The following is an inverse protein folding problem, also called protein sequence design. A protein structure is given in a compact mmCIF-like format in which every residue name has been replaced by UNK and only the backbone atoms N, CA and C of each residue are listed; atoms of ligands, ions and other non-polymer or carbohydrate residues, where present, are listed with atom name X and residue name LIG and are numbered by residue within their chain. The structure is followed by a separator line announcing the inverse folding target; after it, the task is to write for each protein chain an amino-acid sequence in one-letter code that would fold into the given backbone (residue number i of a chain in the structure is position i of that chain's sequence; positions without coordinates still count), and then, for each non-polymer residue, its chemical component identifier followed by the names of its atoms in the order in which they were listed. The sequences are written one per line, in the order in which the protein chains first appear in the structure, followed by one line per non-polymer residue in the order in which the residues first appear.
data_IF_916188356530
#
_entry.id   IF_916188356530
#
_cell.length_a   1.000
_cell.length_b   1.000
_cell.length_c   1.000
_cell.angle_alpha   90.00
_cell.angle_beta   90.00
_cell.angle_gamma   90.00
#
_symmetry.space_group_name_H-M   'P 1'
#
loop_
_entity.id
_entity.type
_entity.pdbx_description
1 polymer ?
#
# COMPACT_ATOMS: atom_id res chain seq x y z
N UNK A 1 -10.67 1.82 -12.62
CA UNK A 1 -9.88 0.89 -12.22
C UNK A 1 -9.12 0.21 -13.12
N UNK A 2 -8.07 -0.40 -12.42
CA UNK A 2 -6.77 -0.55 -13.10
C UNK A 2 -6.34 -2.12 -12.56
N UNK A 3 -6.31 -3.20 -13.63
CA UNK A 3 -6.19 -4.64 -13.10
C UNK A 3 -4.46 -4.91 -13.45
N UNK A 4 -4.02 -5.54 -12.72
CA UNK A 4 -2.41 -6.13 -12.70
C UNK A 4 -2.60 -7.40 -12.46
N UNK A 5 -1.07 -8.30 -12.36
CA UNK A 5 -1.14 -9.53 -12.42
C UNK A 5 -1.87 -10.21 -12.45
N UNK A 6 -2.56 -10.73 -13.95
CA UNK A 6 -3.50 -11.74 -13.80
C UNK A 6 -4.94 -11.52 -12.94
N UNK A 7 -4.86 -10.13 -12.50
CA UNK A 7 -6.40 -10.17 -11.91
C UNK A 7 -5.56 -9.79 -9.97
N UNK A 8 -4.64 -9.90 -9.93
CA UNK A 8 -4.61 -9.65 -8.82
C UNK A 8 -3.70 -9.00 -7.85
N UNK A 9 -3.52 -7.73 -8.16
CA UNK A 9 -3.60 -6.40 -7.95
C UNK A 9 -4.64 -5.56 -8.61
N UNK A 10 -5.17 -4.95 -7.83
CA UNK A 10 -6.33 -3.89 -8.19
C UNK A 10 -5.97 -2.98 -7.17
N UNK A 11 -5.80 -1.71 -8.44
CA UNK A 11 -5.76 -0.42 -7.97
C UNK A 11 -7.09 0.59 -8.72
N UNK A 12 -7.71 1.15 -7.54
CA UNK A 12 -8.87 2.39 -7.82
C UNK A 12 -8.87 3.56 -7.34
N UNK A 13 -9.17 4.62 -7.66
CA UNK A 13 -9.28 6.05 -7.42
C UNK A 13 -10.36 6.34 -7.55
N UNK A 14 -10.98 7.87 -6.69
CA UNK A 14 -11.71 8.60 -6.67
C UNK A 14 -11.84 9.49 -6.07
N UNK A 15 -12.35 10.74 -6.58
CA UNK A 15 -12.01 12.35 -5.59
C UNK A 15 -12.86 11.91 -4.85
N UNK A 16 -12.27 12.17 -3.40
CA UNK A 16 -13.09 12.81 -2.22
C UNK A 16 -13.89 11.24 -1.86
N UNK A 17 -13.24 10.36 -2.32
CA UNK A 17 -13.95 9.14 -1.56
C UNK A 17 -13.29 8.51 -0.55
N UNK A 18 -13.70 7.79 0.89
CA UNK A 18 -13.43 7.55 1.82
C UNK A 18 -12.62 6.40 1.41
N UNK A 19 -11.36 6.40 1.76
CA UNK A 19 -10.84 5.03 1.42
C UNK A 19 -11.22 3.76 1.85
N UNK A 20 -12.41 3.15 2.90
CA UNK A 20 -13.03 2.23 3.52
C UNK A 20 -13.79 1.53 2.12
N UNK A 21 -14.46 2.61 1.71
CA UNK A 21 -16.03 2.34 0.47
C UNK A 21 -15.03 1.76 -0.37
N UNK A 22 -13.44 2.42 -1.38
CA UNK A 22 -12.97 1.93 -2.31
C UNK A 22 -12.49 0.49 -1.53
N UNK A 23 -11.97 0.19 -0.68
CA UNK A 23 -11.08 -1.00 -0.50
C UNK A 23 -12.02 -1.82 -0.43
N UNK A 24 -13.19 -1.71 0.20
CA UNK A 24 -14.28 -2.70 0.24
C UNK A 24 -14.78 -3.26 -0.96
N UNK A 25 -15.33 -1.98 -2.19
CA UNK A 25 -15.20 -2.45 -3.11
C UNK A 25 -14.10 -2.92 -4.48
N UNK A 26 -12.60 -3.11 -4.17
CA UNK A 26 -11.76 -3.42 -4.70
C UNK A 26 -11.53 -5.21 -4.56
N UNK A 27 -11.93 -5.01 -2.75
CA UNK A 27 -11.44 -6.73 -2.23
C UNK A 27 -12.60 -7.10 -2.66
N UNK A 28 -14.16 -6.54 -2.30
CA UNK A 28 -15.25 -7.53 -3.13
C UNK A 28 -15.31 -7.94 -4.38
N UNK A 29 -14.85 -7.22 -5.22
CA UNK A 29 -14.49 -7.63 -6.71
C UNK A 29 -13.34 -8.78 -6.97
N UNK A 30 -12.39 -8.56 -6.25
CA UNK A 30 -11.38 -9.56 -6.02
C UNK A 30 -11.61 -11.04 -5.83
N UNK A 31 -12.34 -10.55 -4.57
CA UNK A 31 -12.53 -12.08 -3.77
C UNK A 31 -13.61 -12.58 -4.16
N UNK A 32 -14.58 -11.77 -4.27
CA UNK A 32 -16.25 -12.26 -4.69
C UNK A 32 -16.84 -11.70 -2.97
N UNK A 33 -16.47 -11.22 -2.58
CA UNK A 33 -16.81 -11.01 -0.54
C UNK A 33 -16.84 -9.80 -0.13
N UNK A 34 -17.55 -8.93 0.31
CA UNK A 34 -17.17 -7.71 1.12
C UNK A 34 -16.38 -8.22 2.11
N UNK A 35 -15.22 -7.44 3.04
CA UNK A 35 -14.52 -7.55 3.46
C UNK A 35 -14.79 -7.23 4.89
N UNK A 36 -15.38 -6.16 5.14
CA UNK A 36 -15.83 -5.54 6.18
C UNK A 36 -15.34 -4.26 6.73
N UNK A 37 -15.33 -3.49 7.88
CA UNK A 37 -14.57 -2.19 8.13
C UNK A 37 -13.42 -2.42 7.30
N UNK A 38 -12.49 -1.22 7.25
CA UNK A 38 -11.05 -0.89 6.93
C UNK A 38 -10.91 -1.11 8.71
N UNK A 39 -9.50 -1.76 9.02
CA UNK A 39 -8.78 -1.24 10.13
C UNK A 39 -6.92 -1.26 9.81
N UNK A 40 -6.14 -0.53 10.82
CA UNK A 40 -5.14 0.16 10.91
C UNK A 40 -4.48 -1.26 11.96
N UNK A 41 -3.17 -1.61 11.80
CA UNK A 41 -2.09 -2.72 12.47
C UNK A 41 -0.78 -1.74 12.39
N UNK A 42 -0.07 -0.75 13.37
CA UNK A 42 1.54 -0.60 13.07
C UNK A 42 2.18 -1.91 13.44
N UNK A 43 3.09 -2.23 12.28
CA UNK A 43 4.07 -3.41 12.59
C UNK A 43 5.00 -3.38 13.78
N UNK A 44 5.60 -2.27 13.69
CA UNK A 44 6.68 -1.62 14.52
C UNK A 44 5.96 -1.65 16.23
N UNK A 45 4.73 -0.72 16.60
CA UNK A 45 4.37 -0.57 18.24
C UNK A 45 2.87 -1.22 18.58
N UNK A 46 2.44 -2.11 16.99
CA UNK A 46 1.51 -2.36 17.52
C UNK A 46 -0.23 -1.93 17.47
N UNK A 47 0.07 -0.20 17.43
CA UNK A 47 -1.24 0.63 17.36
C UNK A 47 -2.17 0.11 16.57
N UNK A 48 -3.55 0.48 16.83
CA UNK A 48 -4.60 0.35 16.17
C UNK A 48 -5.38 1.66 15.46
N UNK A 49 -4.17 2.76 15.61
CA UNK A 49 -5.06 4.10 15.22
C UNK A 49 -3.67 4.37 14.22
N UNK A 50 -3.08 4.03 13.49
CA UNK A 50 -1.67 3.67 12.74
C UNK A 50 -1.56 2.74 12.00
N UNK A 51 -0.54 2.74 10.80
CA UNK A 51 0.08 1.73 10.34
C UNK A 51 -0.49 1.61 9.01
N UNK A 52 -0.05 0.00 8.98
CA UNK A 52 -0.80 -0.64 7.37
C UNK A 52 -2.51 -0.76 8.26
N UNK A 53 -2.95 -0.30 6.66
CA UNK A 53 -4.34 -0.69 6.63
C UNK A 53 -4.45 -2.37 5.95
N UNK A 54 -5.69 -2.80 6.57
CA UNK A 54 -6.02 -4.31 6.39
C UNK A 54 -7.27 -4.12 6.59
N UNK A 55 -8.20 -5.47 6.05
CA UNK A 55 -9.61 -6.16 5.98
C UNK A 55 -8.92 -7.83 6.31
N UNK A 56 -10.58 -7.92 6.93
CA UNK A 56 -10.86 -9.12 7.05
C UNK A 56 -10.95 -10.41 5.99
N UNK A 57 -9.51 -10.23 4.87
CA UNK A 57 -9.83 -11.11 3.81
C UNK A 57 -8.33 -11.27 3.35
N UNK A 58 -8.07 -12.56 2.94
CA UNK A 58 -6.90 -12.80 2.32
C UNK A 58 -6.39 -11.82 0.82
N UNK A 59 -6.25 -10.60 1.27
CA UNK A 59 -5.56 -9.59 0.47
C UNK A 59 -4.76 -8.96 1.36
N UNK A 60 -3.60 -7.83 1.16
CA UNK A 60 -3.29 -6.88 1.07
C UNK A 60 -3.82 -5.32 0.64
N UNK A 61 -3.35 -4.60 1.47
CA UNK A 61 -4.14 -3.31 1.36
C UNK A 61 -3.03 -1.70 1.24
N UNK A 62 -3.25 -1.23 0.35
CA UNK A 62 -2.63 -0.04 0.45
C UNK A 62 -3.45 1.18 0.28
N UNK A 63 -3.59 2.61 0.86
CA UNK A 63 -4.37 3.54 0.65
C UNK A 63 -3.34 5.23 0.56
N UNK A 64 -3.43 6.15 -0.57
CA UNK A 64 -2.76 7.04 -0.35
C UNK A 64 -3.91 8.17 -0.89
N UNK A 65 -3.57 9.45 -0.45
CA UNK A 65 -4.52 10.71 -0.92
C UNK A 65 -2.92 11.78 -1.32
N UNK A 66 -3.97 12.42 -2.19
CA UNK A 66 -3.21 13.69 -2.80
C UNK A 66 -4.24 14.35 -3.64
N UNK A 67 -4.34 15.76 -3.38
CA UNK A 67 -4.94 16.71 -4.34
C UNK A 67 -6.25 16.54 -4.28
N UNK A 68 -6.72 15.79 -3.23
CA UNK A 68 -8.41 15.94 -3.11
C UNK A 68 -9.21 14.26 -3.34
N UNK A 69 -7.34 14.04 -4.31
CA UNK A 69 -8.02 12.28 -4.76
C UNK A 69 -7.88 10.97 -3.79
N UNK A 70 -8.25 9.90 -3.83
CA UNK A 70 -7.73 8.81 -2.84
C UNK A 70 -7.56 8.03 -4.14
N UNK A 71 -6.73 7.40 -3.42
CA UNK A 71 -6.13 5.83 -4.43
C UNK A 71 -6.10 4.72 -3.34
N UNK A 72 -6.29 3.32 -3.83
CA UNK A 72 -6.16 2.46 -2.84
C UNK A 72 -5.78 1.41 -3.66
N UNK A 73 -4.65 0.06 -3.49
CA UNK A 73 -4.35 -1.06 -3.84
C UNK A 73 -4.89 -2.07 -2.91
N UNK A 74 -4.84 -3.16 -3.75
CA UNK A 74 -5.46 -4.13 -2.99
C UNK A 74 -5.08 -5.64 -3.82
N UNK A 75 -3.97 -6.55 -2.91
CA UNK A 75 -3.48 -7.30 -3.69
C UNK A 75 -3.67 -8.96 -2.80
N UNK A 76 -3.63 -9.58 -3.83
CA UNK A 76 -3.47 -11.33 -3.21
C UNK A 76 -1.99 -11.89 -3.56
N UNK A 77 -0.74 -11.27 -4.00
CA UNK A 77 0.27 -11.61 -4.61
C UNK A 77 1.56 -11.40 -3.00
N UNK A 78 0.99 -10.31 -1.92
CA UNK A 78 1.79 -9.97 -1.06
C UNK A 78 1.73 -8.43 -1.01
N UNK A 79 2.51 -7.84 0.59
CA UNK A 79 2.26 -6.73 1.00
C UNK A 79 2.70 -6.10 -0.35
N UNK A 80 1.40 -4.46 -0.74
CA UNK A 80 1.47 -3.58 -1.65
C UNK A 80 1.83 -2.12 -0.91
N UNK A 81 2.26 -1.28 -1.83
CA UNK A 81 2.17 -0.38 -1.96
C UNK A 81 1.91 0.69 -2.86
N UNK A 82 1.12 1.91 -2.48
CA UNK A 82 0.60 2.24 -3.59
C UNK A 82 1.00 3.88 -3.25
N UNK A 83 1.71 4.78 -3.71
CA UNK A 83 1.80 6.23 -3.73
C UNK A 83 1.55 6.91 -5.01
N UNK A 84 0.74 8.01 -4.74
CA UNK A 84 0.23 9.08 -5.90
C UNK A 84 1.12 10.53 -5.24
N UNK A 85 1.24 11.17 -5.98
CA UNK A 85 1.68 12.50 -5.97
C UNK A 85 1.37 13.45 -7.24
N UNK A 86 0.70 14.41 -6.58
CA UNK A 86 0.57 15.53 -7.84
C UNK A 86 1.36 15.99 -9.38
N UNK A 87 2.95 16.24 -7.85
CA UNK A 87 3.60 16.74 -8.56
C UNK A 87 5.19 16.48 -7.68
N UNK A 88 5.58 15.59 -8.48
CA UNK A 88 7.26 14.64 -8.07
C UNK A 88 7.72 13.95 -8.94
N UNK A 89 8.79 13.90 -8.61
CA UNK A 89 9.22 12.67 -9.36
C UNK A 89 9.38 11.46 -9.35
N UNK A 90 9.08 10.55 -10.65
CA UNK A 90 8.77 9.43 -10.38
C UNK A 90 9.67 8.28 -9.52
N UNK A 91 10.86 8.30 -9.51
CA UNK A 91 12.05 7.57 -8.58
C UNK A 91 11.42 7.75 -6.89
N UNK A 92 11.24 9.17 -6.29
CA UNK A 92 10.66 9.94 -5.34
C UNK A 92 8.97 8.82 -5.11
N UNK A 93 8.01 8.82 -5.76
CA UNK A 93 7.22 8.24 -5.55
C UNK A 93 7.20 6.42 -5.82
N UNK A 94 8.62 5.64 -6.34
CA UNK A 94 8.67 4.68 -6.67
C UNK A 94 9.15 3.96 -4.91
N UNK A 95 9.98 5.13 -4.57
CA UNK A 95 10.89 4.48 -3.13
C UNK A 95 9.49 4.68 -1.92
N UNK A 96 8.30 5.39 -2.40
CA UNK A 96 7.49 5.79 -0.93
C UNK A 96 6.37 4.59 -1.37
N UNK A 97 6.09 3.78 -2.71
CA UNK A 97 5.39 2.61 -2.99
C UNK A 97 6.13 1.47 -1.71
N UNK A 98 7.29 1.64 -2.14
CA UNK A 98 8.21 0.66 -1.75
C UNK A 98 8.05 0.72 -0.19
N UNK A 99 8.49 1.60 0.12
CA UNK A 99 8.30 2.05 2.02
C UNK A 99 6.66 1.29 2.57
N UNK A 100 5.73 1.75 1.76
CA UNK A 100 4.50 1.53 2.30
C UNK A 100 4.23 -0.03 1.93
N UNK A 101 4.71 -0.63 0.94
CA UNK A 101 4.78 -2.23 1.00
C UNK A 101 5.59 -2.90 1.85
N UNK A 102 6.31 -2.24 2.25
CA UNK A 102 7.57 -2.48 3.41
C UNK A 102 6.14 -2.58 5.09
N UNK A 103 5.39 -1.56 5.05
CA UNK A 103 4.52 -1.19 6.14
C UNK A 103 5.73 -0.15 7.13
N UNK A 104 7.09 0.36 6.79
CA UNK A 104 7.96 1.24 7.75
C UNK A 104 7.63 2.69 7.47
N UNK A 105 7.27 2.94 6.30
CA UNK A 105 7.67 4.26 5.78
C UNK A 105 8.94 4.21 5.35
N UNK A 106 9.90 5.75 4.45
CA UNK A 106 10.63 5.31 4.31
C UNK A 106 11.81 5.73 5.25
N UNK A 107 12.78 4.89 4.77
CA UNK A 107 14.43 5.19 5.72
C UNK A 107 15.39 4.86 4.81
N UNK A 108 16.71 5.26 5.18
CA UNK A 108 17.57 5.17 4.07
C UNK A 108 18.16 3.55 4.45
N UNK A 109 17.59 2.59 4.64
CA UNK A 109 17.71 1.18 4.30
C UNK A 109 16.80 0.58 3.53
N UNK A 110 15.75 1.02 2.93
CA UNK A 110 14.93 0.48 1.91
C UNK A 110 15.91 0.39 0.22
N UNK A 111 16.83 -0.27 0.59
CA UNK A 111 17.44 -0.82 -0.53
C UNK A 111 17.14 -2.64 -1.10
N UNK A 112 15.60 -2.73 -0.53
CA UNK A 112 14.86 -4.01 -1.10
C UNK A 112 14.15 -3.34 -1.79
N UNK A 113 14.10 -4.19 -3.47
CA UNK A 113 14.02 -4.33 -4.52
C UNK A 113 12.48 -5.00 -4.68
N UNK A 114 11.39 -4.39 -5.17
CA UNK A 114 10.24 -4.84 -4.62
C UNK A 114 10.28 -5.64 -5.99
N UNK A 115 9.49 -7.20 -5.56
CA UNK A 115 9.55 -7.90 -6.90
C UNK A 115 8.35 -7.89 -8.02
N UNK A 116 7.58 -7.10 -7.74
CA UNK A 116 7.10 -6.08 -8.68
C UNK A 116 6.72 -4.79 -9.18
N UNK A 117 6.49 -3.62 -9.99
CA UNK A 117 5.89 -2.22 -9.52
C UNK A 117 5.46 -1.89 -11.18
N UNK A 118 4.57 -1.46 -10.84
CA UNK A 118 3.97 -0.79 -12.24
C UNK A 118 3.64 0.65 -11.84
N UNK A 119 3.86 2.00 -12.77
CA UNK A 119 3.25 2.84 -12.93
C UNK A 119 2.03 2.64 -13.33
N UNK A 120 0.69 3.51 -12.64
CA UNK A 120 -0.31 3.85 -12.72
C UNK A 120 -0.98 5.00 -13.47
N UNK A 121 -1.73 4.79 -14.74
CA UNK A 121 -2.15 6.03 -15.29
C UNK A 121 -3.32 6.97 -14.84
N UNK A 122 -2.83 7.46 -13.79
CA UNK A 122 -3.83 8.58 -12.98
C UNK A 122 -3.79 10.15 -13.77
N UNK A 123 -4.27 10.62 -14.23
CA UNK A 123 -4.34 11.92 -15.16
C UNK A 123 -3.77 13.01 -13.72
N UNK A 124 -2.85 13.51 -14.11
CA UNK A 124 -2.39 15.04 -13.77
C UNK A 124 -1.55 14.01 -12.16
N UNK A 125 -1.14 13.12 -12.05
CA UNK A 125 -0.50 12.52 -11.14
C UNK A 125 0.71 11.27 -11.80
N UNK A 126 1.41 11.54 -10.54
CA UNK A 126 2.57 10.08 -10.92
C UNK A 126 1.82 9.49 -9.78
N UNK A 127 1.71 8.14 -10.12
CA UNK A 127 1.36 6.82 -9.11
C UNK A 127 2.42 5.36 -9.55
N UNK A 128 2.42 4.79 -8.97
CA UNK A 128 3.66 4.17 -8.48
C UNK A 128 2.83 2.52 -7.45
N UNK A 129 2.70 1.52 -8.09
CA UNK A 129 2.27 0.56 -7.20
C UNK A 129 3.52 -0.38 -6.93
N UNK A 130 3.84 -1.44 -6.04
CA UNK A 130 4.22 -1.39 -5.88
C UNK A 130 4.32 -3.00 -5.06
N UNK A 131 4.67 -4.16 -5.12
CA UNK A 131 5.03 -5.58 -4.30
C UNK A 131 5.96 -6.30 -4.15
N UNK A 132 6.18 -6.25 -2.36
CA UNK A 132 7.53 -6.77 -1.95
C UNK A 132 6.86 -8.13 -1.61
N UNK A 133 8.01 -8.94 -0.87
CA UNK A 133 7.56 -10.43 -0.28
C UNK A 133 7.37 -10.04 1.46
N UNK A 134 6.48 -10.74 1.84
CA UNK A 134 6.03 -11.30 3.67
C UNK A 134 7.46 -11.20 4.17
N UNK A 135 8.54 -11.91 3.38
CA UNK A 135 9.74 -11.91 4.17
C UNK A 135 10.42 -10.26 4.03
N UNK A 136 10.50 -10.14 3.26
CA UNK A 136 11.09 -8.91 3.32
C UNK A 136 9.93 -7.77 3.95
N UNK A 137 8.99 -8.18 4.40
CA UNK A 137 8.20 -6.76 5.13
C UNK A 137 8.19 -7.35 6.46
N UNK A 138 8.50 -8.53 6.96
CA UNK A 138 8.59 -8.56 8.18
C UNK A 138 10.19 -8.45 8.97
N UNK A 139 11.64 -8.00 8.02
CA UNK A 139 12.59 -8.15 7.54
C UNK A 139 12.59 -6.24 8.56
N UNK A 140 11.79 -5.47 7.34
CA UNK A 140 11.62 -4.26 7.57
C UNK A 140 10.98 -4.18 9.46
N UNK A 141 9.78 -4.23 9.60
CA UNK A 141 9.33 -3.81 10.88
C UNK A 141 10.21 -4.84 11.90
N UNK A 142 11.02 -5.46 11.91
CA UNK A 142 11.94 -6.51 12.84
C UNK A 142 13.07 -5.05 13.13
N UNK A 143 13.74 -4.97 12.07
CA UNK A 143 14.80 -3.57 12.13
C UNK A 143 14.42 -2.10 12.11
N UNK A 144 13.17 -1.99 12.36
CA UNK A 144 12.33 -0.99 12.64
C UNK A 144 12.33 -1.09 14.18
N UNK A 145 11.95 -2.01 14.80
CA UNK A 145 11.36 -2.18 15.84
C UNK A 145 12.92 -2.27 17.07
N UNK A 146 13.76 -2.62 16.44
CA UNK A 146 14.92 -3.03 17.36
C UNK A 146 15.58 -1.38 17.20
N UNK A 147 15.52 -0.62 15.93
CA UNK A 147 15.94 1.07 16.20
C UNK A 147 15.66 1.57 17.67
N UNK A 148 13.79 1.46 17.62
CA UNK A 148 12.84 2.00 18.58
C UNK A 148 13.35 2.00 20.22
N UNK A 149 14.15 0.79 20.69
CA UNK A 149 14.49 0.05 21.92
C UNK A 149 16.32 1.03 22.14
N UNK A 150 16.22 0.94 21.03
CA UNK A 150 18.02 1.82 21.43
C UNK A 150 18.16 3.48 21.61
N UNK A 151 16.96 3.84 21.45
CA UNK A 151 16.74 5.32 21.42
C UNK A 151 16.07 6.00 22.96
#
# INVERSE_FOLDING_TARGET
MHTYLSGRVVVDCADTAVAETLVRAVTAELTGRDPGPLHHSCPVCGSVEHGRPYVEAPVHVSVTHASGLTAVAVSRNGPVGLDLEADSDLEWVRREAVGKALGVGLTDEHAVAPIWQSEVAIPGHVAVVALVTEEAARAAASRAATRRTVR
#
